data_IF_299479854502
#
_entry.id   IF_299479854502
#
_cell.length_a   1.000
_cell.length_b   1.000
_cell.length_c   1.000
_cell.angle_alpha   90.00
_cell.angle_beta   90.00
_cell.angle_gamma   90.00
#
_symmetry.space_group_name_H-M   'P 1'
#
loop_
_entity.id
_entity.type
_entity.pdbx_description
1 polymer ?
#
# COMPACT_ATOMS: atom_id res chain seq x y z
N UNK A 1 8.05 12.39 -16.91
CA UNK A 1 7.02 11.78 -16.23
C UNK A 1 7.36 10.64 -15.28
N UNK A 2 6.49 10.78 -14.00
CA UNK A 2 6.45 9.90 -13.33
C UNK A 2 6.29 8.26 -13.95
N UNK A 3 7.13 7.44 -12.47
CA UNK A 3 7.22 5.98 -12.85
C UNK A 3 7.74 5.53 -12.12
N UNK A 4 7.31 4.24 -11.68
CA UNK A 4 8.27 3.41 -10.69
C UNK A 4 9.55 3.01 -10.79
N UNK A 5 10.24 2.94 -10.30
CA UNK A 5 12.05 2.76 -10.36
C UNK A 5 12.36 1.21 -11.02
N UNK A 6 11.24 0.29 -11.13
CA UNK A 6 11.46 -0.70 -11.94
C UNK A 6 11.09 -0.56 -13.27
N UNK A 7 10.36 0.51 -13.44
CA UNK A 7 9.66 0.67 -15.41
C UNK A 7 10.82 2.13 -15.45
N UNK A 8 11.29 2.63 -14.80
CA UNK A 8 11.95 3.42 -15.48
C UNK A 8 13.65 3.11 -15.69
N UNK A 9 13.71 1.45 -14.83
CA UNK A 9 15.03 0.64 -15.23
C UNK A 9 14.34 -0.47 -16.35
N UNK A 10 13.40 -0.18 -16.95
CA UNK A 10 12.87 -1.39 -18.16
C UNK A 10 13.21 -2.91 -17.45
N UNK A 11 12.42 -2.71 -16.43
CA UNK A 11 12.57 -4.46 -15.48
C UNK A 11 12.02 -5.23 -16.38
N UNK A 12 12.93 -6.67 -16.84
CA UNK A 12 12.56 -7.05 -16.79
C UNK A 12 12.60 -8.41 -16.60
N UNK A 13 11.39 -9.39 -16.03
CA UNK A 13 11.51 -10.64 -15.16
C UNK A 13 12.19 -12.16 -16.00
N UNK A 14 13.22 -12.38 -15.65
CA UNK A 14 14.00 -13.33 -16.20
C UNK A 14 14.01 -14.46 -14.99
N UNK A 15 14.33 -15.64 -15.72
CA UNK A 15 13.93 -16.80 -14.35
C UNK A 15 15.53 -16.85 -13.55
N UNK A 16 16.49 -16.19 -14.16
CA UNK A 16 17.79 -16.15 -13.02
C UNK A 16 18.27 -14.95 -12.11
N UNK A 17 16.97 -13.80 -12.29
CA UNK A 17 17.58 -12.55 -11.15
C UNK A 17 16.55 -11.58 -11.84
N UNK A 18 17.06 -10.54 -11.49
CA UNK A 18 16.75 -9.29 -11.85
C UNK A 18 17.50 -8.53 -12.92
N UNK A 19 16.58 -8.13 -14.14
CA UNK A 19 17.65 -7.69 -15.42
C UNK A 19 16.92 -6.52 -15.73
N UNK A 20 17.71 -5.91 -16.09
CA UNK A 20 17.33 -4.36 -16.11
C UNK A 20 17.63 -3.82 -17.85
N UNK A 21 16.51 -3.27 -18.43
CA UNK A 21 17.04 -2.90 -19.54
C UNK A 21 17.93 -1.69 -19.60
N UNK A 22 18.21 -0.41 -18.67
CA UNK A 22 18.94 0.95 -18.60
C UNK A 22 19.87 0.41 -17.65
N UNK A 23 21.75 1.00 -18.03
CA UNK A 23 22.68 0.18 -17.33
C UNK A 23 23.32 1.17 -17.60
N UNK A 24 24.98 1.50 -17.08
CA UNK A 24 25.87 2.09 -17.65
C UNK A 24 26.38 1.90 -19.15
N UNK A 25 25.44 1.12 -20.05
CA UNK A 25 26.07 1.06 -21.30
C UNK A 25 24.39 1.28 -22.15
N UNK A 26 23.60 1.89 -21.67
CA UNK A 26 22.13 2.52 -22.01
C UNK A 26 21.83 3.36 -20.75
N UNK A 27 22.29 4.11 -20.31
CA UNK A 27 21.59 5.01 -19.38
C UNK A 27 20.47 5.90 -19.65
N UNK A 28 20.02 5.98 -18.65
CA UNK A 28 18.83 7.03 -18.45
C UNK A 28 18.86 8.71 -19.37
N UNK A 29 18.11 9.20 -20.05
CA UNK A 29 18.22 10.10 -20.84
C UNK A 29 17.44 11.22 -19.80
N UNK A 30 18.48 11.67 -18.69
CA UNK A 30 17.32 12.46 -18.14
C UNK A 30 18.39 13.44 -17.77
N UNK A 31 18.39 14.47 -17.09
CA UNK A 31 19.13 15.80 -16.59
C UNK A 31 18.96 15.65 -15.23
N UNK A 32 17.77 15.19 -14.66
CA UNK A 32 17.36 15.27 -12.81
C UNK A 32 16.79 14.37 -12.87
N UNK A 33 16.83 13.45 -11.95
CA UNK A 33 15.96 12.65 -11.36
C UNK A 33 15.72 12.41 -9.72
N UNK A 34 14.34 12.93 -10.07
CA UNK A 34 13.84 12.64 -8.15
C UNK A 34 13.18 11.51 -8.30
N UNK A 35 13.70 10.68 -6.86
CA UNK A 35 13.03 9.46 -6.32
C UNK A 35 12.42 9.81 -5.12
N UNK A 36 11.09 9.73 -5.01
CA UNK A 36 10.42 9.55 -3.93
C UNK A 36 10.59 8.43 -3.48
N UNK A 37 9.75 8.75 -1.91
CA UNK A 37 9.40 7.15 -1.50
C UNK A 37 10.93 6.54 -0.80
N UNK A 38 12.49 7.67 -1.16
CA UNK A 38 13.85 6.20 -1.00
C UNK A 38 13.85 5.91 0.31
N UNK A 39 13.37 6.02 0.77
CA UNK A 39 13.38 4.88 2.51
C UNK A 39 12.84 3.58 1.62
N UNK A 40 12.22 3.10 0.79
CA UNK A 40 11.51 1.87 0.12
C UNK A 40 12.89 1.63 -1.12
N UNK A 41 14.10 1.98 -0.93
CA UNK A 41 14.92 1.52 -1.91
C UNK A 41 16.08 0.31 -1.12
N UNK A 42 16.16 -0.58 -1.63
CA UNK A 42 16.78 -1.64 -1.22
C UNK A 42 18.30 -1.72 -1.78
N UNK A 43 19.45 -2.15 -1.43
CA UNK A 43 21.04 -2.27 -2.23
C UNK A 43 20.83 -2.47 -3.45
N UNK A 44 19.71 -3.49 -3.44
CA UNK A 44 20.11 -4.17 -4.84
C UNK A 44 19.63 -3.25 -6.02
N UNK A 45 18.33 -2.84 -5.81
CA UNK A 45 17.79 -1.89 -6.38
C UNK A 45 18.53 0.00 -6.93
N UNK A 46 18.96 -0.08 -5.68
CA UNK A 46 19.95 1.13 -6.01
C UNK A 46 20.84 0.89 -6.29
N UNK A 47 22.08 -0.45 -6.41
CA UNK A 47 23.33 -0.60 -7.52
C UNK A 47 22.86 -0.04 -8.80
N UNK A 48 20.79 -0.74 -9.25
CA UNK A 48 21.14 -1.00 -10.20
C UNK A 48 20.89 0.62 -11.23
N UNK A 49 20.01 1.27 -10.28
CA UNK A 49 19.47 2.78 -10.40
C UNK A 49 20.67 3.51 -10.39
N UNK A 50 21.56 3.67 -9.35
CA UNK A 50 23.10 4.58 -9.51
C UNK A 50 23.88 4.12 -11.22
N UNK A 51 23.77 2.83 -11.53
CA UNK A 51 24.38 2.32 -12.87
C UNK A 51 23.59 2.78 -13.98
N UNK A 52 22.58 3.19 -14.11
CA UNK A 52 21.74 3.77 -14.82
C UNK A 52 21.45 5.03 -15.23
N UNK A 53 22.07 6.07 -14.23
CA UNK A 53 22.41 7.21 -14.24
C UNK A 53 23.58 8.08 -14.90
N UNK A 54 22.98 8.54 -15.99
CA UNK A 54 24.14 9.52 -16.75
C UNK A 54 24.84 10.58 -15.90
N UNK A 55 26.20 10.58 -16.35
CA UNK A 55 27.62 11.66 -15.73
C UNK A 55 26.82 12.83 -15.89
N UNK A 56 26.61 13.72 -14.98
CA UNK A 56 26.06 15.31 -14.59
C UNK A 56 24.80 15.28 -14.35
N UNK A 57 23.75 14.06 -14.66
CA UNK A 57 22.44 14.02 -13.85
C UNK A 57 22.27 14.52 -12.64
N UNK A 58 21.98 15.49 -12.20
CA UNK A 58 21.23 15.67 -10.88
C UNK A 58 20.48 14.92 -9.88
N UNK A 59 21.02 14.09 -9.28
CA UNK A 59 19.57 13.00 -7.97
C UNK A 59 19.51 13.19 -6.79
N UNK A 60 18.18 13.28 -6.97
CA UNK A 60 17.32 13.66 -5.79
C UNK A 60 16.45 12.41 -4.75
N UNK A 61 17.12 12.43 -3.82
CA UNK A 61 16.41 11.67 -3.06
C UNK A 61 15.20 11.96 -1.95
N UNK A 62 14.07 11.73 -1.66
CA UNK A 62 13.03 12.24 -1.05
C UNK A 62 12.53 10.66 -0.10
N UNK A 63 12.13 11.53 1.07
CA UNK A 63 11.62 10.21 2.06
C UNK A 63 12.00 10.29 3.13
N UNK A 64 11.45 9.60 4.48
CA UNK A 64 10.95 9.63 5.24
C UNK A 64 11.95 8.44 6.15
N UNK A 65 13.06 8.73 6.97
CA UNK A 65 14.01 7.54 7.43
C UNK A 65 13.43 6.72 8.31
N UNK A 66 12.19 7.48 8.77
CA UNK A 66 11.28 7.19 9.77
C UNK A 66 10.14 6.15 9.83
N UNK A 67 10.14 5.92 8.33
CA UNK A 67 9.01 4.90 7.42
C UNK A 67 9.60 3.72 7.85
N UNK A 68 8.86 2.62 7.84
CA UNK A 68 9.31 1.39 7.17
C UNK A 68 10.63 1.51 6.52
N UNK A 69 11.40 0.17 6.59
CA UNK A 69 12.93 0.00 5.67
C UNK A 69 12.05 -0.88 4.42
N UNK A 70 12.44 -0.68 3.25
CA UNK A 70 12.37 -1.71 2.13
C UNK A 70 12.83 -3.19 3.05
N UNK A 71 11.61 -4.03 2.04
CA UNK A 71 12.00 -5.27 2.19
C UNK A 71 13.05 -5.94 2.05
N UNK A 72 13.35 -5.71 0.60
CA UNK A 72 14.91 -6.25 0.39
C UNK A 72 16.01 -5.73 1.37
N UNK A 73 17.64 -5.93 1.33
CA UNK A 73 18.14 -6.20 2.15
C UNK A 73 19.10 -4.50 2.28
N UNK A 74 19.14 -3.89 2.89
CA UNK A 74 19.81 -2.51 3.64
C UNK A 74 19.00 -1.42 3.72
N UNK A 75 19.33 -0.25 4.34
CA UNK A 75 18.61 1.20 4.78
C UNK A 75 19.04 2.52 3.67
N UNK A 76 19.19 2.09 2.63
CA UNK A 76 20.10 3.32 1.83
C UNK A 76 20.06 4.53 1.89
N UNK A 77 18.58 5.00 2.03
CA UNK A 77 18.61 6.76 2.47
C UNK A 77 19.50 6.84 4.02
N UNK A 78 18.91 5.98 4.82
CA UNK A 78 19.27 6.04 6.12
C UNK A 78 20.88 6.29 6.25
N UNK A 79 21.15 5.50 5.61
CA UNK A 79 23.32 4.45 5.01
C UNK A 79 23.44 6.29 4.45
N UNK A 80 23.03 6.73 3.85
CA UNK A 80 23.45 7.86 2.80
C UNK A 80 23.92 9.22 3.36
N UNK A 81 22.24 8.95 4.28
CA UNK A 81 22.79 10.38 5.00
C UNK A 81 23.72 10.08 6.41
N UNK A 82 23.60 9.04 6.81
CA UNK A 82 24.37 9.12 7.86
C UNK A 82 26.35 9.03 7.34
N UNK A 83 26.70 8.73 6.01
CA UNK A 83 27.51 9.12 5.27
C UNK A 83 28.27 10.39 5.57
N UNK A 84 27.26 11.66 5.49
CA UNK A 84 27.68 12.59 5.50
C UNK A 84 28.27 13.60 4.21
N UNK A 85 28.23 12.19 3.55
CA UNK A 85 29.12 12.61 1.68
C UNK A 85 27.56 13.22 1.12
N UNK A 86 26.74 13.41 1.28
CA UNK A 86 25.74 13.93 0.44
C UNK A 86 25.02 15.48 1.10
N UNK A 87 24.74 16.01 0.67
CA UNK A 87 23.89 17.54 1.82
C UNK A 87 22.28 16.71 2.14
N UNK A 88 22.47 17.42 2.71
CA UNK A 88 20.95 16.81 3.91
C UNK A 88 20.12 17.82 4.12
N UNK A 89 18.52 17.78 3.36
CA UNK A 89 17.86 19.08 4.00
C UNK A 89 16.87 18.44 4.68
N UNK A 90 16.27 18.71 6.13
CA UNK A 90 15.50 18.03 7.12
C UNK A 90 14.81 18.96 6.99
N UNK A 91 13.17 18.13 6.66
CA UNK A 91 12.01 18.92 7.04
C UNK A 91 11.84 18.54 8.67
N UNK A 92 11.92 19.49 9.33
CA UNK A 92 11.56 19.32 11.04
C UNK A 92 10.37 20.07 11.26
N UNK A 93 9.60 21.15 10.86
CA UNK A 93 8.40 21.81 11.05
C UNK A 93 7.47 20.97 10.86
N UNK A 94 6.64 20.49 11.31
CA UNK A 94 5.50 19.94 11.34
C UNK A 94 4.71 21.60 11.32
N UNK A 95 3.74 21.30 10.53
CA UNK A 95 2.48 22.78 10.70
C UNK A 95 1.87 23.10 12.04
N UNK A 96 1.73 24.35 12.16
CA UNK A 96 0.92 24.31 13.49
C UNK A 96 -0.33 23.38 13.95
N UNK A 97 -1.44 23.24 12.79
CA UNK A 97 -2.21 22.67 12.53
C UNK A 97 -2.24 21.10 13.36
N UNK A 98 -1.08 20.26 12.89
CA UNK A 98 -0.58 19.17 12.57
C UNK A 98 0.03 19.21 14.46
N UNK A 99 0.95 19.79 15.18
CA UNK A 99 1.27 19.54 16.68
C UNK A 99 0.22 19.43 16.92
N UNK A 100 -1.06 19.90 17.08
CA UNK A 100 -2.10 19.86 18.10
C UNK A 100 -3.03 18.46 18.02
N UNK A 101 -2.82 17.45 16.62
CA UNK A 101 -3.32 16.36 16.81
C UNK A 101 -2.51 15.17 17.49
N UNK A 102 -3.28 14.65 18.50
CA UNK A 102 -3.05 13.41 19.05
C UNK A 102 -2.19 12.25 18.16
N UNK A 103 -2.38 11.93 16.67
CA UNK A 103 -1.66 11.16 15.99
C UNK A 103 -0.55 11.38 15.48
N UNK A 104 -0.14 12.80 15.80
CA UNK A 104 1.10 13.53 15.07
C UNK A 104 1.85 13.24 16.17
N UNK A 105 1.27 13.67 17.49
CA UNK A 105 1.95 13.76 18.70
C UNK A 105 2.50 12.44 19.17
N UNK A 106 1.51 11.25 19.20
CA UNK A 106 1.95 10.22 19.27
C UNK A 106 2.83 9.52 18.18
N UNK A 107 2.48 9.68 17.33
CA UNK A 107 3.57 8.74 15.95
C UNK A 107 4.98 9.86 16.19
N UNK A 108 5.30 10.36 16.94
CA UNK A 108 6.79 10.89 17.18
C UNK A 108 6.94 10.13 18.70
N UNK A 109 6.17 10.02 19.41
CA UNK A 109 6.84 9.88 20.79
C UNK A 109 6.83 8.20 20.43
N UNK A 110 6.39 7.32 19.66
CA UNK A 110 6.79 5.90 19.23
C UNK A 110 8.08 5.91 18.40
N UNK A 111 7.84 7.20 17.77
CA UNK A 111 9.54 6.86 16.75
C UNK A 111 10.75 6.71 17.76
N UNK A 112 10.53 7.82 18.71
CA UNK A 112 11.56 7.97 19.67
C UNK A 112 11.56 6.86 20.88
N UNK A 113 10.77 5.76 20.85
CA UNK A 113 10.59 5.09 21.55
C UNK A 113 10.01 5.42 22.68
N UNK A 114 9.14 6.36 23.18
CA UNK A 114 8.11 6.61 23.99
C UNK A 114 6.79 5.92 24.11
N UNK A 115 5.83 6.01 25.15
CA UNK A 115 4.77 5.36 25.23
C UNK A 115 4.15 6.64 24.61
N UNK A 116 2.92 6.47 23.74
CA UNK A 116 1.69 7.18 22.97
C UNK A 116 0.81 7.31 24.42
N UNK A 117 0.20 8.33 24.34
CA UNK A 117 -0.56 9.04 25.32
C UNK A 117 -2.05 8.41 24.16
N UNK A 118 -3.25 8.23 25.32
CA UNK A 118 -4.35 7.92 24.97
C UNK A 118 -5.34 8.79 25.83
N UNK A 119 -5.78 9.69 24.91
CA UNK A 119 -7.23 10.22 25.68
C UNK A 119 -8.18 9.00 26.22
N UNK A 120 -8.90 10.08 27.37
CA UNK A 120 -9.93 8.83 27.14
C UNK A 120 -11.31 10.05 26.96
N UNK A 121 -11.84 9.62 26.08
CA UNK A 121 -13.68 10.27 25.57
C UNK A 121 -13.77 9.48 24.13
N UNK A 122 -14.99 9.59 23.94
CA UNK A 122 -15.70 9.80 22.19
C UNK A 122 -15.47 9.82 21.33
N UNK A 123 -14.62 11.21 21.57
CA UNK A 123 -13.95 11.78 20.25
C UNK A 123 -12.81 11.86 20.13
N UNK A 124 -11.90 10.90 21.01
CA UNK A 124 -10.55 10.57 20.64
C UNK A 124 -10.05 10.20 19.11
N UNK A 125 -9.37 11.07 18.47
CA UNK A 125 -8.88 10.85 17.21
C UNK A 125 -7.79 9.70 17.20
N UNK A 126 -7.46 9.80 18.63
CA UNK A 126 -6.12 8.03 18.97
C UNK A 126 -6.57 7.58 19.97
N UNK A 127 -7.25 6.28 20.08
CA UNK A 127 -7.10 4.93 21.13
C UNK A 127 -6.91 4.07 20.96
N UNK A 128 -6.43 3.25 22.02
CA UNK A 128 -6.57 2.25 22.08
C UNK A 128 -7.47 0.87 22.86
N UNK A 129 -8.10 -0.16 22.42
CA UNK A 129 -8.34 -1.20 22.66
C UNK A 129 -7.66 -2.69 23.12
N UNK A 130 -7.83 -2.84 24.09
CA UNK A 130 -6.78 -4.41 24.40
C UNK A 130 -7.99 -5.40 25.14
N UNK A 131 -7.36 -6.45 24.54
CA UNK A 131 -8.35 -7.56 24.16
C UNK A 131 -7.16 -8.69 24.86
N UNK A 132 -8.06 -9.87 25.59
CA UNK A 132 -7.34 -11.14 26.22
C UNK A 132 -7.26 -12.03 25.14
N UNK A 133 -7.61 -11.64 24.13
CA UNK A 133 -7.56 -12.73 22.82
C UNK A 133 -7.46 -11.89 21.61
N UNK A 134 -6.71 -12.94 20.63
CA UNK A 134 -6.53 -12.30 19.09
C UNK A 134 -8.06 -12.25 18.31
N UNK A 135 -9.01 -13.43 18.95
CA UNK A 135 -10.01 -13.68 18.56
C UNK A 135 -11.67 -12.54 18.75
N UNK A 136 -11.86 -12.35 19.91
CA UNK A 136 -12.10 -11.31 20.41
C UNK A 136 -11.56 -9.44 19.79
N UNK A 137 -10.38 -9.26 19.52
CA UNK A 137 -10.06 -8.85 18.56
C UNK A 137 -10.02 -7.95 17.54
N UNK A 138 -10.38 -9.04 16.69
CA UNK A 138 -10.50 -9.60 15.51
C UNK A 138 -12.01 -9.42 15.10
N UNK A 139 -12.83 -9.52 15.87
CA UNK A 139 -14.12 -9.26 16.00
C UNK A 139 -14.84 -8.32 16.25
N UNK A 140 -14.13 -7.43 17.14
CA UNK A 140 -14.10 -5.61 17.33
C UNK A 140 -13.85 -5.08 16.30
N UNK A 141 -12.73 -5.69 15.66
CA UNK A 141 -12.39 -4.43 14.33
C UNK A 141 -13.03 -4.80 13.22
N UNK A 142 -13.56 -6.11 12.68
CA UNK A 142 -15.03 -6.43 11.98
C UNK A 142 -16.23 -5.15 12.65
N UNK A 143 -16.85 -5.39 13.58
CA UNK A 143 -18.21 -4.63 13.82
C UNK A 143 -17.61 -3.22 13.91
N UNK A 144 -16.68 -2.64 14.15
CA UNK A 144 -15.86 -1.18 14.38
C UNK A 144 -15.95 -0.86 13.04
N UNK A 145 -15.26 -1.61 12.35
CA UNK A 145 -15.10 -0.98 10.39
C UNK A 145 -16.58 -1.10 9.87
N UNK A 146 -17.48 -2.08 10.04
CA UNK A 146 -18.97 -2.39 9.56
C UNK A 146 -19.97 -1.23 9.87
N UNK A 147 -19.85 -0.85 11.32
CA UNK A 147 -19.74 0.64 12.27
C UNK A 147 -19.87 1.82 11.74
N UNK A 148 -17.94 1.84 10.99
CA UNK A 148 -17.58 3.37 10.52
C UNK A 148 -18.09 3.34 9.25
N UNK A 149 -18.13 2.64 8.42
CA UNK A 149 -18.96 2.13 6.93
C UNK A 149 -20.20 2.55 6.61
N UNK A 150 -20.68 2.21 7.45
CA UNK A 150 -22.40 1.87 7.47
C UNK A 150 -22.89 2.93 6.61
N UNK A 151 -22.42 4.50 6.72
CA UNK A 151 -22.88 5.89 6.09
C UNK A 151 -22.51 5.33 4.39
N UNK A 152 -21.57 4.68 3.92
CA UNK A 152 -21.12 4.23 2.59
C UNK A 152 -20.26 4.82 2.37
N UNK A 153 -19.15 5.74 3.01
CA UNK A 153 -17.85 6.09 3.01
C UNK A 153 -17.03 4.97 3.27
N UNK A 154 -16.58 3.59 2.45
CA UNK A 154 -15.85 2.68 3.16
C UNK A 154 -14.32 3.14 1.91
N UNK A 155 -14.38 4.07 1.58
CA UNK A 155 -12.68 4.86 1.27
C UNK A 155 -12.08 5.31 2.77
N UNK A 156 -12.89 6.11 3.52
CA UNK A 156 -11.97 6.84 4.43
C UNK A 156 -11.46 5.55 5.48
N UNK A 157 -12.27 5.07 5.63
CA UNK A 157 -11.69 3.33 6.68
C UNK A 157 -10.51 2.39 6.39
N UNK A 158 -9.43 2.40 6.41
CA UNK A 158 -8.93 0.75 6.63
C UNK A 158 -8.07 0.18 7.46
N UNK A 159 -8.19 -0.89 7.54
CA UNK A 159 -7.77 -2.12 8.63
C UNK A 159 -6.67 -2.18 8.01
N UNK A 160 -5.25 -1.99 8.98
CA UNK A 160 -4.28 -2.84 8.70
C UNK A 160 -3.51 -3.40 9.73
N UNK A 161 -2.88 -4.76 9.64
CA UNK A 161 -2.58 -5.68 10.36
C UNK A 161 -0.81 -6.20 9.66
N UNK A 162 0.11 -6.28 10.91
CA UNK A 162 1.19 -6.81 10.49
C UNK A 162 1.55 -8.45 10.15
N UNK A 163 0.04 -9.34 10.12
CA UNK A 163 0.38 -10.48 9.74
C UNK A 163 -0.42 -10.85 8.75
N UNK A 164 -0.08 -12.19 8.04
CA UNK A 164 -0.66 -12.45 6.99
C UNK A 164 -1.86 -13.61 7.80
N UNK A 165 -1.67 -14.31 8.83
CA UNK A 165 -2.60 -15.46 9.44
C UNK A 165 -2.60 -15.27 10.74
N UNK A 166 -3.26 -15.78 11.45
CA UNK A 166 -3.99 -15.65 12.45
C UNK A 166 -5.27 -15.43 12.70
N UNK A 167 -6.01 -14.64 14.25
CA UNK A 167 -7.00 -14.45 14.08
C UNK A 167 -7.51 -13.04 13.60
N UNK A 168 -6.09 -12.44 14.08
CA UNK A 168 -5.55 -10.84 13.43
C UNK A 168 -4.66 -10.52 11.88
N UNK A 169 -4.90 -11.43 11.64
CA UNK A 169 -4.27 -11.33 9.83
C UNK A 169 -4.95 -11.02 9.27
N UNK A 170 -4.34 -10.85 7.95
CA UNK A 170 -5.06 -10.71 6.91
C UNK A 170 -6.08 -11.18 5.94
N UNK A 171 -5.86 -12.34 5.88
CA UNK A 171 -6.77 -13.58 5.48
C UNK A 171 -8.17 -13.95 6.59
N UNK A 172 -8.01 -13.89 8.15
CA UNK A 172 -9.02 -14.07 8.59
C UNK A 172 -9.84 -12.52 8.98
N UNK A 173 -8.84 -11.88 8.47
CA UNK A 173 -9.33 -10.40 9.06
C UNK A 173 -10.70 -10.02 7.82
N UNK A 174 -10.18 -10.19 6.58
CA UNK A 174 -10.60 -10.06 5.45
C UNK A 174 -12.10 -11.14 5.07
N UNK A 175 -12.05 -12.16 5.69
CA UNK A 175 -13.00 -12.83 5.53
C UNK A 175 -14.36 -12.70 6.77
N UNK A 176 -13.48 -11.88 7.54
CA UNK A 176 -14.70 -11.60 8.62
C UNK A 176 -15.26 -10.48 8.37
N UNK A 177 -14.76 -9.46 7.81
CA UNK A 177 -15.25 -7.88 7.11
C UNK A 177 -16.01 -8.14 5.72
N UNK A 178 -15.83 -9.39 5.06
CA UNK A 178 -16.71 -9.72 3.85
C UNK A 178 -17.89 -10.93 4.81
N UNK A 179 -18.21 -11.27 5.65
CA UNK A 179 -19.35 -11.92 5.99
C UNK A 179 -20.11 -10.85 6.40
N UNK A 180 -19.52 -9.88 7.75
CA UNK A 180 -20.12 -8.65 8.05
C UNK A 180 -20.91 -7.85 6.95
N UNK A 181 -19.86 -7.24 5.66
CA UNK A 181 -20.23 -5.85 5.40
C UNK A 181 -20.48 -6.63 3.99
N UNK A 182 -20.52 -7.91 3.49
CA UNK A 182 -21.24 -8.41 1.81
C UNK A 182 -21.15 -9.53 2.03
N UNK A 183 -22.69 -10.10 2.72
CA UNK A 183 -22.85 -11.88 3.42
C UNK A 183 -23.29 -12.58 1.89
N UNK A 184 -22.89 -13.64 1.71
CA UNK A 184 -23.31 -14.65 0.06
C UNK A 184 -24.86 -14.09 0.65
N UNK A 185 -25.14 -14.49 -0.76
CA UNK A 185 -26.74 -14.13 -1.11
C UNK A 185 -27.07 -14.65 -2.41
N UNK A 186 -27.73 -15.72 -2.39
CA UNK A 186 -28.58 -16.42 -3.95
C UNK A 186 -28.78 -14.80 -5.11
N UNK A 187 -29.39 -13.82 -4.57
CA UNK A 187 -29.32 -12.64 -5.53
C UNK A 187 -27.72 -12.18 -5.94
N UNK A 188 -26.83 -12.82 -5.30
CA UNK A 188 -25.65 -11.79 -5.52
C UNK A 188 -24.21 -12.83 -6.50
N UNK A 189 -24.15 -12.43 -7.81
CA UNK A 189 -23.10 -13.42 -8.29
C UNK A 189 -21.89 -13.38 -7.55
N UNK A 190 -21.37 -14.44 -7.15
CA UNK A 190 -19.89 -14.47 -6.59
C UNK A 190 -18.81 -15.66 -7.77
N UNK A 191 -17.44 -15.11 -7.78
CA UNK A 191 -16.74 -15.95 -8.37
C UNK A 191 -15.23 -16.11 -7.49
N UNK A 192 -14.93 -17.30 -7.89
CA UNK A 192 -14.21 -17.81 -6.89
C UNK A 192 -12.76 -17.75 -7.68
N UNK A 193 -11.94 -17.06 -6.85
CA UNK A 193 -10.14 -16.67 -7.37
C UNK A 193 -9.14 -16.89 -6.52
N UNK A 194 -8.23 -17.69 -6.33
CA UNK A 194 -6.85 -17.97 -6.30
C UNK A 194 -6.69 -17.22 -4.74
N UNK A 195 -7.32 -17.81 -3.66
CA UNK A 195 -7.18 -17.77 -1.83
C UNK A 195 -8.79 -16.99 -1.84
N UNK A 196 -9.48 -16.68 -2.26
CA UNK A 196 -10.50 -15.52 -2.20
C UNK A 196 -12.16 -15.54 -2.77
N UNK A 197 -13.15 -15.68 -2.65
CA UNK A 197 -14.26 -15.67 -3.16
C UNK A 197 -14.56 -14.06 -3.00
N UNK A 198 -15.07 -13.79 -4.63
CA UNK A 198 -15.54 -12.01 -4.63
C UNK A 198 -16.41 -12.03 -4.81
N UNK A 199 -17.28 -10.99 -4.42
CA UNK A 199 -18.52 -10.54 -4.69
C UNK A 199 -19.15 -9.29 -5.24
N UNK A 200 -19.98 -8.98 -5.77
CA UNK A 200 -20.50 -7.85 -6.24
C UNK A 200 -20.99 -7.09 -5.55
N UNK A 201 -19.84 -5.80 -4.66
CA UNK A 201 -20.16 -4.99 -3.84
C UNK A 201 -18.82 -4.86 -2.84
N UNK A 202 -17.95 -5.53 -3.30
CA UNK A 202 -16.69 -6.07 -2.46
C UNK A 202 -15.92 -4.85 -2.82
N UNK A 203 -15.03 -4.87 -1.83
CA UNK A 203 -13.53 -3.61 -1.25
C UNK A 203 -12.46 -4.22 -2.39
N UNK A 204 -11.94 -3.73 -3.01
CA UNK A 204 -10.57 -4.82 -3.93
C UNK A 204 -9.67 -3.90 -3.78
N UNK A 205 -8.13 -4.69 -3.91
CA UNK A 205 -6.89 -4.10 -4.36
C UNK A 205 -6.20 -5.00 -5.36
N UNK A 206 -5.83 -4.38 -6.42
CA UNK A 206 -4.82 -4.33 -7.10
C UNK A 206 -3.62 -4.65 -6.11
N UNK A 207 -3.21 -6.16 -6.55
CA UNK A 207 -1.81 -6.73 -5.68
C UNK A 207 -0.38 -6.53 -7.18
N UNK A 208 -0.79 -6.56 -7.85
CA UNK A 208 0.06 -6.15 -9.16
C UNK A 208 0.08 -4.96 -10.44
N UNK A 209 1.20 -4.67 -10.68
CA UNK A 209 0.43 -3.61 -11.49
C UNK A 209 0.37 -4.12 -12.88
N UNK A 210 -0.76 -3.53 -13.54
CA UNK A 210 -1.19 -4.48 -15.38
C UNK A 210 -0.99 -2.74 -15.71
N UNK A 211 -0.46 -2.74 -16.75
CA UNK A 211 0.07 -1.40 -17.22
C UNK A 211 -0.70 -1.06 -18.65
N UNK A 212 -1.08 -2.65 -19.41
CA UNK A 212 -2.46 -2.51 -20.23
C UNK A 212 -3.46 -2.27 -19.39
N UNK A 213 -4.02 -2.53 -18.52
CA UNK A 213 -4.67 -1.85 -17.96
C UNK A 213 -5.13 -0.59 -17.35
N UNK A 214 -3.63 -0.11 -17.32
CA UNK A 214 -3.39 1.09 -16.80
C UNK A 214 -3.80 1.07 -15.09
N UNK A 215 -3.85 -0.20 -13.99
CA UNK A 215 -4.11 -0.38 -12.97
C UNK A 215 -2.95 -0.60 -11.94
N UNK A 216 -2.42 -0.27 -10.91
CA UNK A 216 -1.36 -0.14 -10.35
C UNK A 216 -1.49 -1.16 -8.69
N UNK A 217 -0.08 -1.73 -8.24
CA UNK A 217 -0.14 -2.25 -7.09
C UNK A 217 -0.78 -1.14 -5.91
N UNK A 218 -1.69 -1.32 -5.16
CA UNK A 218 -2.20 -0.64 -4.22
C UNK A 218 -3.29 -0.04 -4.52
N UNK A 219 -4.07 0.49 -5.88
CA UNK A 219 -5.35 1.06 -6.67
C UNK A 219 -6.57 0.02 -6.11
N UNK A 220 -6.93 0.75 -5.05
CA UNK A 220 -8.69 0.24 -4.03
C UNK A 220 -9.57 0.63 -5.57
N UNK A 221 -10.29 -0.21 -5.43
CA UNK A 221 -11.45 -0.33 -6.12
C UNK A 221 -12.54 -1.16 -5.74
N UNK A 222 -13.77 -0.84 -6.00
CA UNK A 222 -15.02 -1.99 -6.29
C UNK A 222 -15.65 -3.05 -6.87
N UNK A 223 -15.83 -4.28 -6.33
CA UNK A 223 -16.75 -5.37 -7.64
C UNK A 223 -17.52 -3.96 -8.07
N UNK A 224 -18.27 -4.19 -9.01
CA UNK A 224 -19.64 -3.74 -9.87
C UNK A 224 -20.12 -4.55 -10.72
N UNK A 225 -19.31 -6.01 -11.29
CA UNK A 225 -20.28 -6.75 -12.07
C UNK A 225 -19.24 -8.16 -11.81
N UNK A 226 -20.17 -9.03 -11.93
CA UNK A 226 -19.51 -10.64 -12.13
C UNK A 226 -20.30 -11.34 -13.79
N UNK A 227 -19.63 -12.10 -14.33
CA UNK A 227 -19.97 -12.26 -15.54
C UNK A 227 -19.55 -13.72 -15.85
N UNK A 228 -20.00 -14.43 -15.66
CA UNK A 228 -19.54 -15.95 -15.47
C UNK A 228 -18.32 -15.68 -14.40
N UNK A 229 -16.90 -15.71 -15.04
CA UNK A 229 -15.53 -15.85 -14.33
C UNK A 229 -14.75 -14.19 -14.38
N UNK A 230 -15.69 -13.25 -14.91
CA UNK A 230 -15.52 -11.73 -15.44
C UNK A 230 -15.51 -11.26 -14.07
N UNK A 231 -14.43 -10.55 -13.74
CA UNK A 231 -15.21 -9.80 -12.85
C UNK A 231 -14.55 -7.91 -13.54
N UNK A 232 -15.39 -7.20 -13.42
CA UNK A 232 -15.54 -5.89 -13.61
C UNK A 232 -15.58 -4.78 -12.60
N UNK A 233 -14.30 -3.93 -12.56
CA UNK A 233 -13.93 -3.26 -11.39
C UNK A 233 -14.17 -1.81 -11.26
N UNK A 234 -14.49 -1.32 -10.16
CA UNK A 234 -14.55 0.38 -10.66
C UNK A 234 -13.58 0.51 -9.15
N UNK A 235 -12.08 1.42 -10.08
CA UNK A 235 -11.43 2.32 -9.45
C UNK A 235 -11.79 3.69 -9.21
N UNK A 236 -12.18 4.71 -8.08
CA UNK A 236 -12.82 6.01 -8.04
C UNK A 236 -11.40 7.09 -8.46
N UNK A 237 -10.70 6.85 -8.93
CA UNK A 237 -9.77 7.96 -9.78
C UNK A 237 -10.06 7.84 -10.97
N UNK A 238 -10.36 6.34 -11.87
CA UNK A 238 -11.26 6.92 -12.83
C UNK A 238 -12.32 7.53 -13.19
N UNK A 239 -12.74 8.34 -14.42
CA UNK A 239 -13.69 8.81 -14.80
C UNK A 239 -15.07 7.44 -14.51
N UNK A 240 -16.09 7.66 -13.91
CA UNK A 240 -17.21 7.15 -14.31
C UNK A 240 -17.69 6.61 -15.33
N UNK A 241 -17.92 5.63 -15.50
CA UNK A 241 -17.96 4.43 -16.35
C UNK A 241 -16.53 4.10 -17.37
N UNK A 242 -15.53 4.45 -16.53
CA UNK A 242 -14.36 3.95 -17.00
C UNK A 242 -14.18 2.35 -16.27
N UNK A 243 -14.77 1.87 -16.30
CA UNK A 243 -14.38 0.35 -15.54
C UNK A 243 -13.35 -1.01 -16.32
N UNK A 244 -12.49 -1.58 -15.09
CA UNK A 244 -11.70 -2.32 -15.74
C UNK A 244 -12.69 -3.86 -15.47
N UNK A 245 -12.17 -4.82 -16.57
CA UNK A 245 -12.57 -5.94 -16.63
C UNK A 245 -11.77 -7.00 -16.62
N UNK A 246 -11.40 -7.83 -15.61
CA UNK A 246 -10.17 -8.91 -15.25
C UNK A 246 -11.32 -10.35 -15.82
N UNK A 247 -10.28 -11.08 -16.87
CA UNK A 247 -10.59 -12.33 -17.15
C UNK A 247 -10.65 -13.42 -16.62
N UNK A 248 -11.37 -14.57 -16.80
CA UNK A 248 -10.51 -15.67 -15.77
C UNK A 248 -8.82 -16.05 -15.79
N UNK A 249 -8.08 -15.92 -15.03
CA UNK A 249 -6.42 -15.73 -14.62
C UNK A 249 -6.64 -14.35 -14.32
N UNK A 250 -6.57 -13.32 -14.78
CA UNK A 250 -6.16 -11.97 -14.52
C UNK A 250 -6.65 -11.21 -13.33
N UNK A 251 -7.84 -11.80 -12.50
CA UNK A 251 -8.22 -11.42 -11.10
C UNK A 251 -7.91 -11.94 -10.19
N UNK A 252 -6.66 -13.48 -10.43
CA UNK A 252 -5.66 -13.61 -9.52
C UNK A 252 -4.41 -12.32 -9.18
N UNK A 253 -4.52 -11.02 -10.15
CA UNK A 253 -3.97 -9.86 -9.69
C UNK A 253 -5.24 -8.85 -8.49
N UNK A 254 -6.31 -9.36 -8.54
CA UNK A 254 -7.14 -8.70 -7.16
C UNK A 254 -7.17 -9.88 -6.44
N UNK A 255 -7.11 -8.72 -4.94
CA UNK A 255 -7.91 -9.21 -3.38
C UNK A 255 -8.80 -8.16 -2.93
N UNK A 256 -9.81 -9.23 -2.29
CA UNK A 256 -10.56 -8.71 -1.64
C UNK A 256 -9.89 -8.64 0.03
N UNK A 257 -9.69 -7.13 0.08
CA UNK A 257 -8.69 -5.66 0.62
C UNK A 257 -9.69 -5.12 1.60
N UNK A 258 -9.47 -5.13 3.05
CA UNK A 258 -10.74 -4.24 3.73
C UNK A 258 -9.65 -4.27 5.16
N UNK A 259 -8.33 -5.50 4.95
CA UNK A 259 -7.48 -5.26 5.64
C UNK A 259 -6.13 -5.43 5.45
#
# INVERSE_FOLDING_TARGET
PAATVHRLLEYQPTGDGLCFGKDDSDPLDAEAIIIDEASMLDISLTYHLLKAIPGGCRLIFVGDVDQLPSVGAGSVLKDMIRSGRMPVVRLENVFRQAEVSPIVRNAHKINRGQMPEFLAGADSEFALEEFANEQDAAEFVARTYAQLTSGGDWRRVQVLTPMHKNPCGVQNLNKLLQKYLNPPSAAKPEVNIPGNVLRIGDKVMQIRNNYEKDVFNGDIGRVIKIDGKNVTVAFPERPEGDYVTYAQGEAAGLRYERA
#
